data_IF_487247183430
#
_entry.id   IF_487247183430
#
_cell.length_a   1.000
_cell.length_b   1.000
_cell.length_c   1.000
_cell.angle_alpha   90.00
_cell.angle_beta   90.00
_cell.angle_gamma   90.00
#
_symmetry.space_group_name_H-M   'P 1'
#
loop_
_entity.id
_entity.type
_entity.pdbx_description
1 polymer ?
2 water ?
#
# COMPACT_ATOMS: atom_id res chain seq x y z
N UNK A 22 -29.61 -42.73 7.22
CA UNK A 22 -28.49 -41.80 7.17
C UNK A 22 -27.44 -42.17 8.20
N UNK A 23 -26.65 -43.20 7.94
CA UNK A 23 -25.74 -43.72 8.92
C UNK A 23 -24.35 -43.79 8.40
N UNK A 24 -23.39 -43.76 9.29
CA UNK A 24 -22.00 -43.80 8.85
C UNK A 24 -21.66 -45.12 8.17
N UNK A 25 -22.27 -46.23 8.60
CA UNK A 25 -21.98 -47.55 8.00
C UNK A 25 -22.39 -47.53 6.54
N UNK A 26 -23.51 -46.86 6.29
CA UNK A 26 -24.06 -46.86 4.97
C UNK A 26 -23.33 -45.84 4.09
N UNK A 27 -22.90 -44.74 4.68
CA UNK A 27 -22.06 -43.81 3.93
C UNK A 27 -20.75 -44.44 3.49
N UNK A 28 -20.11 -45.19 4.40
CA UNK A 28 -18.86 -45.87 4.08
C UNK A 28 -19.10 -46.88 2.98
N UNK A 29 -20.21 -47.61 3.09
CA UNK A 29 -20.53 -48.68 2.15
C UNK A 29 -20.76 -48.12 0.73
N UNK A 30 -21.50 -47.02 0.66
CA UNK A 30 -21.69 -46.34 -0.62
C UNK A 30 -20.44 -45.69 -1.19
N UNK A 31 -19.57 -45.18 -0.31
CA UNK A 31 -18.28 -44.67 -0.70
C UNK A 31 -17.48 -45.77 -1.34
N UNK A 32 -17.43 -46.91 -0.68
CA UNK A 32 -16.72 -48.08 -1.23
C UNK A 32 -17.20 -48.43 -2.62
N UNK A 33 -18.53 -48.42 -2.80
CA UNK A 33 -19.16 -48.73 -4.09
C UNK A 33 -18.69 -47.80 -5.21
N UNK A 34 -18.69 -46.50 -4.91
CA UNK A 34 -18.26 -45.51 -5.87
C UNK A 34 -16.75 -45.57 -6.13
N UNK A 35 -15.95 -45.88 -5.10
CA UNK A 35 -14.50 -45.94 -5.30
C UNK A 35 -14.08 -47.16 -6.11
N UNK A 36 -14.63 -48.33 -5.75
CA UNK A 36 -14.31 -49.60 -6.40
C UNK A 36 -14.81 -49.70 -7.85
N UNK A 37 -15.86 -48.96 -8.17
CA UNK A 37 -16.43 -48.94 -9.54
C UNK A 37 -15.45 -48.36 -10.55
N UNK A 38 -14.50 -47.54 -10.08
CA UNK A 38 -13.43 -46.95 -10.94
C UNK A 38 -14.02 -46.30 -12.23
N UNK A 39 -13.84 -46.95 -13.38
CA UNK A 39 -14.39 -46.50 -14.66
C UNK A 39 -15.92 -46.25 -14.68
N UNK A 40 -16.69 -47.10 -13.99
CA UNK A 40 -18.16 -47.11 -14.13
C UNK A 40 -18.88 -46.30 -13.07
N UNK A 41 -18.15 -45.47 -12.32
CA UNK A 41 -18.77 -44.64 -11.27
C UNK A 41 -20.06 -43.96 -11.71
N UNK A 42 -20.13 -43.57 -12.99
CA UNK A 42 -21.33 -43.01 -13.59
C UNK A 42 -22.58 -43.88 -13.44
N UNK A 43 -22.38 -45.20 -13.38
CA UNK A 43 -23.49 -46.15 -13.27
C UNK A 43 -24.06 -46.32 -11.87
N UNK A 44 -23.69 -45.45 -10.93
CA UNK A 44 -24.07 -45.62 -9.53
C UNK A 44 -24.60 -44.37 -8.88
N UNK A 45 -25.33 -43.59 -9.68
CA UNK A 45 -26.02 -42.40 -9.23
C UNK A 45 -26.71 -42.65 -7.89
N UNK A 46 -27.23 -43.87 -7.70
CA UNK A 46 -27.93 -44.27 -6.45
C UNK A 46 -27.07 -44.14 -5.17
N UNK A 47 -25.83 -44.62 -5.22
CA UNK A 47 -24.88 -44.46 -4.10
C UNK A 47 -24.53 -42.97 -3.87
N UNK A 48 -24.30 -42.22 -4.96
CA UNK A 48 -24.04 -40.79 -4.84
C UNK A 48 -25.21 -40.05 -4.21
N UNK A 49 -26.42 -40.48 -4.56
CA UNK A 49 -27.61 -39.91 -3.94
C UNK A 49 -27.55 -40.18 -2.44
N UNK A 50 -27.18 -41.42 -2.07
CA UNK A 50 -27.11 -41.78 -0.66
C UNK A 50 -26.11 -40.85 0.02
N UNK A 51 -24.99 -40.63 -0.64
CA UNK A 51 -24.01 -39.69 -0.09
C UNK A 51 -24.57 -38.26 0.11
N UNK A 52 -25.27 -37.72 -0.88
CA UNK A 52 -25.83 -36.37 -0.74
C UNK A 52 -26.87 -36.29 0.36
N UNK A 53 -27.61 -37.38 0.58
CA UNK A 53 -28.55 -37.46 1.68
C UNK A 53 -27.82 -37.30 3.01
N UNK A 54 -26.53 -37.63 3.00
CA UNK A 54 -25.66 -37.52 4.17
C UNK A 54 -25.80 -36.25 4.96
N UNK A 55 -26.13 -35.16 4.27
CA UNK A 55 -26.19 -33.82 4.87
C UNK A 55 -27.30 -33.65 5.88
N UNK A 56 -28.31 -34.53 5.83
CA UNK A 56 -29.44 -34.45 6.75
C UNK A 56 -29.15 -35.22 8.03
N UNK A 57 -28.03 -35.91 8.07
CA UNK A 57 -27.65 -36.67 9.26
C UNK A 57 -27.09 -35.86 10.42
N UNK A 58 -26.53 -36.56 11.39
CA UNK A 58 -25.90 -35.86 12.50
C UNK A 58 -24.43 -35.54 12.23
N UNK A 59 -23.72 -35.22 13.29
CA UNK A 59 -22.36 -34.77 13.20
C UNK A 59 -21.47 -35.72 12.41
N UNK A 60 -21.27 -36.94 12.90
CA UNK A 60 -20.40 -37.88 12.23
C UNK A 60 -20.78 -38.09 10.77
N UNK A 61 -22.07 -38.03 10.49
CA UNK A 61 -22.56 -38.31 9.15
C UNK A 61 -22.30 -37.10 8.25
N UNK A 62 -22.52 -35.89 8.78
CA UNK A 62 -22.30 -34.68 8.03
C UNK A 62 -20.80 -34.55 7.74
N UNK A 63 -19.98 -34.97 8.69
CA UNK A 63 -18.57 -34.90 8.52
C UNK A 63 -18.11 -35.78 7.39
N UNK A 64 -18.79 -36.90 7.15
CA UNK A 64 -18.41 -37.73 6.03
C UNK A 64 -18.92 -37.16 4.72
N UNK A 65 -20.10 -36.59 4.74
CA UNK A 65 -20.66 -36.05 3.50
C UNK A 65 -19.77 -34.94 2.94
N UNK A 66 -19.22 -34.14 3.85
CA UNK A 66 -18.32 -33.05 3.52
C UNK A 66 -17.07 -33.50 2.76
N UNK A 67 -16.67 -34.76 2.93
CA UNK A 67 -15.55 -35.27 2.17
C UNK A 67 -16.04 -35.98 0.94
N UNK A 68 -17.17 -36.67 1.07
CA UNK A 68 -17.56 -37.64 0.02
C UNK A 68 -18.27 -37.00 -1.17
N UNK A 69 -19.04 -35.96 -0.89
CA UNK A 69 -19.71 -35.23 -1.94
C UNK A 69 -18.74 -34.64 -2.95
N UNK A 70 -17.72 -33.89 -2.50
CA UNK A 70 -16.78 -33.34 -3.48
C UNK A 70 -15.97 -34.40 -4.21
N UNK A 71 -15.73 -35.54 -3.56
CA UNK A 71 -14.78 -36.50 -4.14
C UNK A 71 -15.34 -37.08 -5.42
N UNK A 72 -16.64 -37.34 -5.42
CA UNK A 72 -17.26 -37.95 -6.58
C UNK A 72 -18.07 -36.99 -7.42
N UNK A 73 -18.17 -35.74 -6.96
CA UNK A 73 -18.93 -34.70 -7.66
C UNK A 73 -18.76 -34.76 -9.17
N UNK A 74 -17.49 -34.80 -9.64
CA UNK A 74 -17.24 -34.74 -11.09
C UNK A 74 -17.89 -35.82 -11.92
N UNK A 75 -18.41 -36.90 -11.31
CA UNK A 75 -18.97 -37.99 -12.08
C UNK A 75 -20.44 -37.86 -12.36
N UNK A 76 -21.13 -36.94 -11.68
CA UNK A 76 -22.60 -36.88 -11.78
C UNK A 76 -23.16 -35.50 -12.12
N UNK A 77 -23.14 -35.15 -13.43
CA UNK A 77 -23.61 -33.85 -13.93
C UNK A 77 -25.11 -33.70 -13.73
N UNK A 78 -25.82 -34.83 -13.87
CA UNK A 78 -27.27 -34.91 -13.68
C UNK A 78 -27.67 -34.68 -12.22
N UNK A 79 -26.66 -34.58 -11.34
CA UNK A 79 -26.86 -34.29 -9.93
C UNK A 79 -26.08 -33.07 -9.40
N UNK A 80 -25.35 -32.40 -10.29
CA UNK A 80 -24.47 -31.26 -9.93
C UNK A 80 -25.07 -30.18 -9.02
N UNK A 81 -26.22 -29.63 -9.38
CA UNK A 81 -26.83 -28.55 -8.59
C UNK A 81 -27.17 -29.03 -7.21
N UNK A 82 -27.68 -30.25 -7.12
CA UNK A 82 -28.08 -30.77 -5.84
C UNK A 82 -26.84 -30.93 -4.97
N UNK A 83 -25.73 -31.32 -5.59
CA UNK A 83 -24.44 -31.49 -4.95
C UNK A 83 -23.88 -30.20 -4.34
N UNK A 84 -23.75 -29.16 -5.16
CA UNK A 84 -23.26 -27.88 -4.67
C UNK A 84 -24.12 -27.38 -3.50
N UNK A 85 -25.43 -27.44 -3.67
CA UNK A 85 -26.34 -26.98 -2.62
C UNK A 85 -26.12 -27.71 -1.31
N UNK A 86 -25.89 -29.03 -1.40
CA UNK A 86 -25.59 -29.83 -0.21
C UNK A 86 -24.27 -29.37 0.45
N UNK A 87 -23.20 -29.29 -0.33
CA UNK A 87 -21.93 -28.78 0.20
C UNK A 87 -22.07 -27.39 0.85
N UNK A 88 -22.83 -26.51 0.23
CA UNK A 88 -23.07 -25.17 0.78
C UNK A 88 -23.82 -25.22 2.10
N UNK A 89 -24.74 -26.17 2.26
CA UNK A 89 -25.43 -26.30 3.56
C UNK A 89 -24.39 -26.60 4.65
N UNK A 90 -23.41 -27.43 4.32
CA UNK A 90 -22.39 -27.81 5.30
C UNK A 90 -21.47 -26.65 5.59
N UNK A 91 -21.22 -25.83 4.57
CA UNK A 91 -20.44 -24.60 4.74
C UNK A 91 -21.09 -23.62 5.72
N UNK A 92 -22.41 -23.70 5.90
CA UNK A 92 -23.05 -22.84 6.92
C UNK A 92 -23.55 -23.60 8.14
N UNK A 93 -22.96 -24.78 8.36
CA UNK A 93 -23.30 -25.57 9.54
C UNK A 93 -22.98 -24.82 10.83
N UNK A 94 -23.73 -25.15 11.88
CA UNK A 94 -23.52 -24.57 13.19
C UNK A 94 -22.14 -24.99 13.69
N UNK A 95 -21.73 -26.21 13.36
CA UNK A 95 -20.47 -26.74 13.84
C UNK A 95 -19.29 -26.27 12.99
N UNK A 96 -18.35 -25.58 13.63
CA UNK A 96 -17.21 -25.00 12.90
C UNK A 96 -16.34 -26.09 12.24
N UNK A 97 -16.19 -27.23 12.89
CA UNK A 97 -15.37 -28.29 12.29
C UNK A 97 -16.04 -28.87 11.03
N UNK A 98 -17.37 -28.86 11.01
CA UNK A 98 -18.07 -29.33 9.81
C UNK A 98 -17.85 -28.32 8.69
N UNK A 99 -17.92 -27.03 9.04
CA UNK A 99 -17.77 -25.97 8.05
C UNK A 99 -16.38 -26.04 7.42
N UNK A 100 -15.40 -26.27 8.27
CA UNK A 100 -14.02 -26.37 7.85
C UNK A 100 -13.79 -27.49 6.83
N UNK A 101 -14.38 -28.65 7.09
CA UNK A 101 -14.22 -29.81 6.21
C UNK A 101 -14.87 -29.53 4.86
N UNK A 102 -16.03 -28.91 4.88
CA UNK A 102 -16.76 -28.54 3.67
C UNK A 102 -16.06 -27.40 2.90
N UNK A 103 -15.47 -26.45 3.60
CA UNK A 103 -14.79 -25.36 2.92
C UNK A 103 -13.49 -25.78 2.21
N UNK A 104 -12.69 -26.60 2.89
CA UNK A 104 -11.50 -27.14 2.29
C UNK A 104 -11.78 -27.70 0.90
N UNK A 105 -12.98 -28.21 0.67
CA UNK A 105 -13.26 -28.97 -0.57
C UNK A 105 -14.01 -28.20 -1.65
N UNK A 106 -14.47 -26.99 -1.32
CA UNK A 106 -15.17 -26.13 -2.28
C UNK A 106 -14.49 -25.95 -3.67
N UNK A 107 -13.14 -25.80 -3.73
CA UNK A 107 -12.54 -25.67 -5.07
C UNK A 107 -12.87 -26.82 -6.05
N UNK A 108 -13.22 -27.99 -5.53
CA UNK A 108 -13.53 -29.14 -6.37
C UNK A 108 -14.87 -29.01 -7.11
N UNK A 109 -15.73 -28.14 -6.60
CA UNK A 109 -16.98 -27.81 -7.27
C UNK A 109 -16.84 -26.66 -8.25
N UNK A 110 -15.70 -25.97 -8.19
CA UNK A 110 -15.50 -24.77 -8.98
C UNK A 110 -15.18 -25.09 -10.45
N UNK A 111 -15.79 -26.15 -10.97
CA UNK A 111 -15.56 -26.57 -12.35
C UNK A 111 -16.77 -26.20 -13.18
N UNK A 112 -16.67 -26.40 -14.49
CA UNK A 112 -17.75 -26.08 -15.43
C UNK A 112 -18.09 -24.60 -15.35
N UNK A 113 -19.37 -24.31 -15.05
CA UNK A 113 -19.86 -22.93 -14.95
C UNK A 113 -20.07 -22.48 -13.49
N UNK A 114 -19.52 -23.23 -12.53
CA UNK A 114 -19.77 -22.95 -11.10
C UNK A 114 -18.79 -22.02 -10.40
N UNK A 115 -17.60 -21.84 -11.00
CA UNK A 115 -16.53 -21.05 -10.37
C UNK A 115 -16.95 -19.66 -9.89
N UNK A 116 -17.76 -18.91 -10.67
CA UNK A 116 -18.22 -17.61 -10.17
C UNK A 116 -19.05 -17.74 -8.88
N UNK A 117 -19.98 -18.68 -8.88
CA UNK A 117 -20.79 -18.88 -7.70
C UNK A 117 -19.93 -19.28 -6.49
N UNK A 118 -18.98 -20.17 -6.71
CA UNK A 118 -18.07 -20.63 -5.66
C UNK A 118 -17.20 -19.48 -5.18
N UNK A 119 -16.65 -18.70 -6.10
CA UNK A 119 -15.76 -17.61 -5.72
C UNK A 119 -16.53 -16.59 -4.88
N UNK A 120 -17.80 -16.40 -5.20
CA UNK A 120 -18.64 -15.52 -4.42
C UNK A 120 -18.84 -15.99 -2.99
N UNK A 121 -19.20 -17.26 -2.82
CA UNK A 121 -19.36 -17.83 -1.50
C UNK A 121 -18.10 -17.72 -0.66
N UNK A 122 -16.96 -18.08 -1.24
CA UNK A 122 -15.70 -18.06 -0.50
C UNK A 122 -15.40 -16.66 -0.01
N UNK A 123 -15.68 -15.68 -0.82
CA UNK A 123 -15.42 -14.33 -0.44
C UNK A 123 -16.25 -13.92 0.77
N UNK A 124 -17.49 -14.33 0.85
CA UNK A 124 -18.29 -14.09 2.04
C UNK A 124 -17.68 -14.76 3.22
N UNK A 125 -17.22 -15.97 3.02
CA UNK A 125 -16.67 -16.71 4.14
C UNK A 125 -15.43 -16.07 4.73
N UNK A 126 -14.87 -15.07 4.07
CA UNK A 126 -13.68 -14.39 4.59
C UNK A 126 -14.00 -13.72 5.93
N UNK A 127 -15.27 -13.50 6.20
CA UNK A 127 -15.68 -12.76 7.41
C UNK A 127 -15.66 -13.61 8.65
N UNK A 128 -15.38 -14.90 8.51
CA UNK A 128 -15.27 -15.76 9.67
C UNK A 128 -14.31 -15.20 10.74
N UNK A 129 -14.62 -15.46 12.00
CA UNK A 129 -13.72 -15.09 13.10
C UNK A 129 -12.91 -16.28 13.61
N UNK A 130 -13.24 -17.49 13.13
CA UNK A 130 -12.45 -18.65 13.46
C UNK A 130 -11.18 -18.70 12.59
N UNK A 131 -10.01 -18.70 13.23
CA UNK A 131 -8.79 -18.52 12.45
C UNK A 131 -8.46 -19.68 11.53
N UNK A 132 -8.78 -20.91 11.96
CA UNK A 132 -8.50 -22.09 11.13
C UNK A 132 -9.40 -22.05 9.90
N UNK A 133 -10.65 -21.66 10.12
CA UNK A 133 -11.59 -21.48 9.02
C UNK A 133 -11.05 -20.43 8.05
N UNK A 134 -10.65 -19.29 8.61
CA UNK A 134 -10.10 -18.18 7.82
C UNK A 134 -8.99 -18.72 6.90
N UNK A 135 -8.07 -19.50 7.47
CA UNK A 135 -6.93 -19.98 6.69
C UNK A 135 -7.36 -20.87 5.53
N UNK A 136 -8.33 -21.74 5.80
CA UNK A 136 -8.88 -22.61 4.80
C UNK A 136 -9.59 -21.81 3.69
N UNK A 137 -10.35 -20.80 4.06
CA UNK A 137 -10.99 -19.95 3.07
C UNK A 137 -9.96 -19.25 2.19
N UNK A 138 -8.92 -18.68 2.79
CA UNK A 138 -7.87 -18.08 1.99
C UNK A 138 -7.31 -19.09 0.99
N UNK A 139 -6.95 -20.26 1.46
CA UNK A 139 -6.36 -21.30 0.58
C UNK A 139 -7.27 -21.77 -0.53
N UNK A 140 -8.58 -21.80 -0.25
CA UNK A 140 -9.59 -22.14 -1.25
C UNK A 140 -9.70 -21.07 -2.33
N UNK A 141 -9.78 -19.81 -1.91
CA UNK A 141 -9.64 -18.70 -2.85
C UNK A 141 -8.37 -18.80 -3.74
N UNK A 142 -7.24 -19.13 -3.14
CA UNK A 142 -6.01 -19.24 -3.90
C UNK A 142 -6.10 -20.41 -4.91
N UNK A 143 -6.62 -21.55 -4.47
CA UNK A 143 -6.90 -22.64 -5.38
C UNK A 143 -7.78 -22.27 -6.56
N UNK A 144 -8.94 -21.67 -6.29
CA UNK A 144 -9.80 -21.34 -7.44
C UNK A 144 -9.17 -20.24 -8.28
N UNK A 145 -8.36 -19.40 -7.63
CA UNK A 145 -7.60 -18.37 -8.32
C UNK A 145 -6.72 -19.00 -9.38
N UNK A 146 -6.03 -20.09 -9.02
CA UNK A 146 -5.17 -20.78 -9.99
C UNK A 146 -6.01 -21.49 -11.02
N UNK A 147 -7.24 -21.89 -10.70
CA UNK A 147 -8.05 -22.54 -11.74
C UNK A 147 -8.53 -21.51 -12.78
N UNK A 148 -8.93 -20.32 -12.33
CA UNK A 148 -9.53 -19.27 -13.18
C UNK A 148 -9.48 -17.90 -12.48
N UNK A 149 -8.40 -17.17 -12.71
CA UNK A 149 -8.08 -15.94 -12.01
C UNK A 149 -9.16 -14.91 -12.21
N UNK A 150 -9.58 -14.70 -13.44
CA UNK A 150 -10.56 -13.67 -13.74
C UNK A 150 -11.92 -13.96 -13.05
N UNK A 151 -12.38 -15.21 -13.11
CA UNK A 151 -13.61 -15.61 -12.40
C UNK A 151 -13.50 -15.35 -10.90
N UNK A 152 -12.34 -15.65 -10.33
CA UNK A 152 -12.07 -15.43 -8.90
C UNK A 152 -12.06 -13.93 -8.55
N UNK A 153 -11.40 -13.14 -9.40
CA UNK A 153 -11.35 -11.69 -9.24
C UNK A 153 -12.73 -11.11 -9.37
N UNK A 154 -13.53 -11.67 -10.28
CA UNK A 154 -14.90 -11.24 -10.42
C UNK A 154 -15.65 -11.37 -9.09
N UNK A 155 -15.51 -12.50 -8.42
CA UNK A 155 -16.13 -12.71 -7.13
C UNK A 155 -15.65 -11.67 -6.13
N UNK A 156 -14.34 -11.65 -5.94
CA UNK A 156 -13.70 -10.68 -5.04
C UNK A 156 -14.20 -9.25 -5.25
N UNK A 157 -14.06 -8.74 -6.47
CA UNK A 157 -14.46 -7.36 -6.76
C UNK A 157 -15.95 -7.05 -6.76
N UNK A 158 -16.79 -8.02 -7.09
CA UNK A 158 -18.24 -7.84 -6.85
C UNK A 158 -18.49 -7.57 -5.39
N UNK A 159 -17.79 -8.29 -4.51
CA UNK A 159 -18.07 -8.11 -3.11
C UNK A 159 -17.59 -6.77 -2.64
N UNK A 160 -16.43 -6.37 -3.15
CA UNK A 160 -15.80 -5.11 -2.78
C UNK A 160 -16.72 -3.93 -3.19
N UNK A 161 -17.41 -4.09 -4.32
CA UNK A 161 -18.27 -3.05 -4.85
C UNK A 161 -19.73 -3.15 -4.35
N UNK A 162 -20.23 -4.35 -4.14
CA UNK A 162 -21.65 -4.53 -3.93
C UNK A 162 -21.97 -5.18 -2.61
N UNK A 163 -20.96 -5.63 -1.90
CA UNK A 163 -21.19 -6.38 -0.67
C UNK A 163 -21.13 -5.55 0.60
N UNK A 164 -21.33 -6.26 1.71
CA UNK A 164 -21.24 -5.72 3.07
C UNK A 164 -19.85 -5.20 3.36
N UNK A 165 -19.79 -4.16 4.19
CA UNK A 165 -18.54 -3.53 4.59
C UNK A 165 -17.53 -4.56 5.09
N UNK A 166 -17.98 -5.49 5.92
CA UNK A 166 -17.05 -6.43 6.54
C UNK A 166 -16.41 -7.27 5.46
N UNK A 167 -17.24 -7.73 4.52
CA UNK A 167 -16.73 -8.51 3.38
C UNK A 167 -15.79 -7.70 2.47
N UNK A 168 -16.17 -6.45 2.22
CA UNK A 168 -15.35 -5.57 1.38
C UNK A 168 -13.96 -5.41 1.98
N UNK A 169 -13.89 -5.26 3.31
CA UNK A 169 -12.62 -5.09 3.98
C UNK A 169 -11.78 -6.36 3.88
N UNK A 170 -12.41 -7.51 4.13
CA UNK A 170 -11.72 -8.80 4.09
C UNK A 170 -11.19 -9.08 2.69
N UNK A 171 -12.02 -8.75 1.68
CA UNK A 171 -11.65 -8.92 0.29
C UNK A 171 -10.44 -8.10 -0.10
N UNK A 172 -10.37 -6.87 0.41
CA UNK A 172 -9.26 -5.98 0.06
C UNK A 172 -7.99 -6.47 0.74
N UNK A 173 -8.10 -6.86 2.00
CA UNK A 173 -6.95 -7.43 2.69
C UNK A 173 -6.49 -8.75 2.01
N UNK A 174 -7.40 -9.50 1.39
CA UNK A 174 -7.02 -10.69 0.69
C UNK A 174 -6.12 -10.33 -0.49
N UNK A 175 -6.58 -9.39 -1.33
CA UNK A 175 -5.74 -8.89 -2.42
C UNK A 175 -4.42 -8.30 -1.90
N UNK A 176 -4.51 -7.61 -0.78
CA UNK A 176 -3.37 -6.93 -0.18
C UNK A 176 -2.28 -7.87 0.28
N UNK A 177 -2.66 -9.06 0.73
CA UNK A 177 -1.71 -9.94 1.38
C UNK A 177 -1.40 -11.19 0.57
N UNK A 178 -2.33 -11.59 -0.31
CA UNK A 178 -2.26 -12.91 -0.95
C UNK A 178 -1.77 -13.00 -2.39
N UNK A 179 -2.04 -11.99 -3.21
CA UNK A 179 -1.57 -12.01 -4.59
C UNK A 179 -0.09 -12.32 -4.70
N UNK A 180 0.70 -11.86 -3.74
CA UNK A 180 2.16 -12.01 -3.79
C UNK A 180 2.56 -13.45 -3.60
N UNK A 181 1.65 -14.28 -3.09
CA UNK A 181 1.94 -15.70 -2.81
C UNK A 181 1.60 -16.57 -4.02
N UNK A 182 1.09 -15.92 -5.07
CA UNK A 182 0.81 -16.58 -6.34
C UNK A 182 2.02 -16.55 -7.29
N UNK A 183 2.28 -17.68 -7.97
CA UNK A 183 3.37 -17.70 -8.93
C UNK A 183 3.08 -16.78 -10.10
N UNK A 184 4.13 -16.31 -10.75
CA UNK A 184 4.02 -15.38 -11.88
C UNK A 184 3.15 -15.90 -13.01
N UNK A 185 3.22 -17.20 -13.24
CA UNK A 185 2.41 -17.90 -14.22
C UNK A 185 0.91 -17.54 -14.16
N UNK A 186 0.40 -17.41 -12.94
CA UNK A 186 -0.99 -17.08 -12.72
C UNK A 186 -1.25 -15.59 -12.99
N UNK A 187 -0.31 -14.75 -12.62
CA UNK A 187 -0.56 -13.31 -12.73
C UNK A 187 -0.13 -12.81 -14.10
N UNK A 188 -0.93 -13.18 -15.09
CA UNK A 188 -0.69 -12.85 -16.48
C UNK A 188 -0.97 -11.39 -16.72
N UNK A 189 -0.54 -10.90 -17.88
CA UNK A 189 -0.79 -9.53 -18.28
C UNK A 189 -2.28 -9.18 -18.30
N UNK A 190 -3.12 -10.11 -18.76
CA UNK A 190 -4.54 -9.88 -18.82
C UNK A 190 -5.20 -9.80 -17.44
N UNK A 191 -4.71 -10.60 -16.50
CA UNK A 191 -5.20 -10.57 -15.12
C UNK A 191 -4.81 -9.25 -14.43
N UNK A 192 -3.55 -8.86 -14.60
CA UNK A 192 -3.12 -7.57 -14.09
C UNK A 192 -3.95 -6.42 -14.70
N UNK A 193 -4.24 -6.49 -15.99
CA UNK A 193 -5.10 -5.49 -16.60
C UNK A 193 -6.49 -5.45 -15.91
N UNK A 194 -7.04 -6.61 -15.59
CA UNK A 194 -8.30 -6.68 -14.93
C UNK A 194 -8.20 -6.13 -13.51
N UNK A 195 -7.11 -6.44 -12.82
CA UNK A 195 -6.94 -5.93 -11.46
C UNK A 195 -6.92 -4.39 -11.43
N UNK A 196 -6.23 -3.79 -12.41
CA UNK A 196 -6.25 -2.33 -12.58
C UNK A 196 -7.62 -1.76 -12.90
N UNK A 197 -8.36 -2.41 -13.80
CA UNK A 197 -9.63 -1.91 -14.27
C UNK A 197 -10.64 -1.92 -13.12
N UNK A 198 -10.71 -3.03 -12.42
CA UNK A 198 -11.60 -3.11 -11.28
C UNK A 198 -11.17 -2.15 -10.16
N UNK A 199 -9.87 -2.10 -9.88
CA UNK A 199 -9.42 -1.23 -8.82
C UNK A 199 -9.88 0.22 -9.05
N UNK A 200 -9.74 0.71 -10.28
CA UNK A 200 -10.13 2.08 -10.62
C UNK A 200 -11.59 2.33 -10.36
N UNK A 201 -12.42 1.33 -10.60
CA UNK A 201 -13.82 1.41 -10.24
C UNK A 201 -13.95 1.59 -8.73
N UNK A 202 -13.20 0.80 -7.97
CA UNK A 202 -13.28 0.83 -6.51
C UNK A 202 -12.76 2.19 -6.04
N UNK A 203 -11.68 2.66 -6.67
CA UNK A 203 -11.01 3.90 -6.28
C UNK A 203 -11.84 5.19 -6.46
N UNK A 204 -12.98 5.10 -7.17
CA UNK A 204 -13.94 6.21 -7.26
C UNK A 204 -14.40 6.60 -5.90
N UNK A 205 -14.35 5.65 -4.97
CA UNK A 205 -14.90 5.83 -3.64
C UNK A 205 -14.23 4.93 -2.58
N UNK A 206 -13.05 5.35 -2.11
CA UNK A 206 -12.33 4.65 -1.04
C UNK A 206 -11.91 5.58 0.11
N UNK A 207 -11.97 5.10 1.34
CA UNK A 207 -11.35 5.77 2.46
C UNK A 207 -9.84 5.86 2.20
N UNK A 208 -9.13 6.64 3.00
CA UNK A 208 -7.67 6.74 2.90
C UNK A 208 -6.98 5.42 3.18
N UNK A 209 -7.49 4.69 4.18
CA UNK A 209 -6.90 3.40 4.55
C UNK A 209 -7.03 2.40 3.37
N UNK A 210 -8.16 2.44 2.66
CA UNK A 210 -8.35 1.60 1.50
C UNK A 210 -7.41 2.04 0.39
N UNK A 211 -7.29 3.36 0.22
CA UNK A 211 -6.38 3.89 -0.77
C UNK A 211 -4.96 3.30 -0.67
N UNK A 212 -4.51 3.14 0.57
CA UNK A 212 -3.14 2.70 0.82
C UNK A 212 -3.01 1.25 0.42
N UNK A 213 -4.01 0.47 0.78
CA UNK A 213 -4.08 -0.91 0.33
C UNK A 213 -4.10 -1.01 -1.18
N UNK A 214 -4.99 -0.26 -1.84
CA UNK A 214 -5.01 -0.32 -3.30
C UNK A 214 -3.74 0.13 -3.97
N UNK A 215 -3.00 1.04 -3.35
CA UNK A 215 -1.71 1.44 -3.94
C UNK A 215 -0.68 0.34 -3.82
N UNK A 216 -0.70 -0.37 -2.69
CA UNK A 216 0.21 -1.51 -2.50
C UNK A 216 -0.11 -2.65 -3.50
N UNK A 217 -1.39 -3.04 -3.58
CA UNK A 217 -1.89 -3.98 -4.59
C UNK A 217 -1.44 -3.63 -6.01
N UNK A 218 -1.69 -2.39 -6.42
CA UNK A 218 -1.36 -2.00 -7.79
C UNK A 218 0.13 -1.88 -8.05
N UNK A 219 0.90 -1.40 -7.08
CA UNK A 219 2.31 -1.16 -7.40
C UNK A 219 3.05 -2.47 -7.45
N UNK A 220 2.44 -3.51 -6.87
CA UNK A 220 3.01 -4.86 -6.90
C UNK A 220 2.88 -5.57 -8.24
N UNK A 221 1.95 -5.09 -9.07
CA UNK A 221 1.75 -5.66 -10.39
C UNK A 221 3.00 -5.47 -11.25
N UNK A 222 3.48 -6.55 -11.87
CA UNK A 222 4.74 -6.43 -12.62
C UNK A 222 4.55 -5.44 -13.78
N UNK A 223 3.37 -5.45 -14.40
CA UNK A 223 3.14 -4.53 -15.53
C UNK A 223 3.02 -3.06 -15.11
N UNK A 224 2.87 -2.78 -13.81
CA UNK A 224 2.82 -1.40 -13.32
C UNK A 224 4.14 -0.97 -12.64
N UNK A 225 5.22 -1.68 -12.97
CA UNK A 225 6.50 -1.43 -12.31
C UNK A 225 7.47 -0.79 -13.26
N UNK A 226 7.00 -0.60 -14.48
CA UNK A 226 7.72 0.12 -15.51
C UNK A 226 7.63 1.64 -15.30
N UNK A 227 8.34 2.38 -16.14
CA UNK A 227 8.24 3.82 -16.18
C UNK A 227 6.81 4.32 -16.39
N UNK A 228 6.10 3.79 -17.39
CA UNK A 228 4.74 4.31 -17.66
C UNK A 228 3.76 3.73 -16.67
N UNK A 229 4.11 2.55 -16.13
CA UNK A 229 3.31 1.93 -15.08
C UNK A 229 3.31 2.84 -13.88
N UNK A 230 4.51 3.29 -13.49
CA UNK A 230 4.63 4.20 -12.34
C UNK A 230 4.02 5.57 -12.65
N UNK A 231 4.10 5.98 -13.91
CA UNK A 231 3.56 7.26 -14.31
C UNK A 231 2.05 7.22 -14.17
N UNK A 232 1.45 6.10 -14.57
CA UNK A 232 0.01 5.88 -14.35
C UNK A 232 -0.37 5.89 -12.87
N UNK A 233 0.40 5.17 -12.06
CA UNK A 233 0.17 5.13 -10.63
C UNK A 233 0.28 6.54 -9.98
N UNK A 234 1.27 7.32 -10.41
CA UNK A 234 1.40 8.70 -9.91
C UNK A 234 0.13 9.49 -10.24
N UNK A 235 -0.37 9.35 -11.46
CA UNK A 235 -1.67 9.95 -11.83
C UNK A 235 -2.88 9.54 -10.99
N UNK A 236 -2.95 8.29 -10.53
CA UNK A 236 -4.02 7.90 -9.59
C UNK A 236 -3.88 8.56 -8.24
N UNK A 237 -2.64 8.72 -7.78
CA UNK A 237 -2.40 9.35 -6.48
C UNK A 237 -2.82 10.81 -6.56
N UNK A 238 -2.34 11.52 -7.58
CA UNK A 238 -2.77 12.89 -7.87
C UNK A 238 -4.30 13.04 -7.89
N UNK A 239 -5.01 12.16 -8.61
CA UNK A 239 -6.48 12.18 -8.61
C UNK A 239 -7.01 12.03 -7.20
N UNK A 240 -6.53 11.02 -6.49
CA UNK A 240 -7.01 10.80 -5.12
C UNK A 240 -6.75 12.03 -4.25
N UNK A 241 -5.56 12.60 -4.39
CA UNK A 241 -5.15 13.71 -3.54
C UNK A 241 -5.97 14.95 -3.81
N UNK A 242 -6.34 15.15 -5.09
CA UNK A 242 -7.22 16.24 -5.51
C UNK A 242 -6.47 17.56 -5.47
N UNK A 243 -5.53 17.68 -6.40
CA UNK A 243 -4.60 18.79 -6.42
C UNK A 243 -5.18 20.09 -7.00
N UNK A 244 -6.50 20.12 -7.22
CA UNK A 244 -7.12 21.34 -7.73
C UNK A 244 -7.98 21.99 -6.68
N UNK A 245 -8.13 21.31 -5.54
CA UNK A 245 -8.71 21.89 -4.35
C UNK A 245 -7.74 22.92 -3.80
N UNK A 246 -8.26 23.90 -3.06
CA UNK A 246 -7.38 24.79 -2.31
C UNK A 246 -7.23 24.19 -0.91
N UNK A 247 -6.12 24.52 -0.27
CA UNK A 247 -5.68 23.89 0.98
C UNK A 247 -6.22 24.64 2.20
N UNK A 248 -6.80 23.89 3.14
CA UNK A 248 -7.25 24.51 4.38
C UNK A 248 -6.46 23.99 5.58
N UNK A 249 -5.52 24.79 6.10
CA UNK A 249 -4.61 24.36 7.18
C UNK A 249 -5.31 24.15 8.51
N UNK A 250 -6.62 24.37 8.54
CA UNK A 250 -7.36 24.39 9.79
C UNK A 250 -7.79 23.00 10.24
N UNK A 251 -8.76 22.42 9.53
CA UNK A 251 -9.27 21.09 9.85
C UNK A 251 -8.29 19.99 9.44
N UNK A 252 -8.24 18.90 10.21
CA UNK A 252 -7.41 17.75 9.80
C UNK A 252 -7.90 16.98 8.56
N UNK A 253 -9.21 17.03 8.29
CA UNK A 253 -9.84 16.38 7.11
C UNK A 253 -9.13 16.67 5.78
N UNK A 254 -8.28 17.69 5.81
CA UNK A 254 -7.48 18.09 4.65
C UNK A 254 -6.01 17.70 4.84
N UNK A 255 -5.48 17.92 6.05
CA UNK A 255 -4.04 17.78 6.33
C UNK A 255 -3.47 16.35 6.19
N UNK A 256 -3.87 15.44 7.09
CA UNK A 256 -3.37 14.06 7.09
C UNK A 256 -3.78 13.28 5.83
N UNK A 257 -4.87 13.74 5.19
CA UNK A 257 -5.32 13.13 3.96
C UNK A 257 -4.40 13.49 2.81
N UNK A 258 -3.83 14.68 2.83
CA UNK A 258 -2.89 15.09 1.78
C UNK A 258 -1.53 14.42 1.94
N UNK A 259 -1.14 14.15 3.18
CA UNK A 259 0.17 13.58 3.45
C UNK A 259 0.15 12.08 3.27
N UNK A 260 -0.93 11.45 3.74
CA UNK A 260 -1.18 10.05 3.49
C UNK A 260 -1.19 9.72 1.98
N UNK A 261 -1.71 10.65 1.20
CA UNK A 261 -1.79 10.50 -0.24
C UNK A 261 -0.45 10.70 -0.90
N UNK A 262 0.14 11.87 -0.74
CA UNK A 262 1.42 12.17 -1.33
C UNK A 262 2.50 11.17 -0.87
N UNK A 263 2.37 10.68 0.36
CA UNK A 263 3.17 9.53 0.85
C UNK A 263 3.19 8.31 -0.10
N UNK A 264 2.06 8.01 -0.74
CA UNK A 264 1.99 6.86 -1.63
C UNK A 264 2.68 7.11 -2.96
N UNK A 265 2.79 8.36 -3.38
CA UNK A 265 3.47 8.66 -4.63
C UNK A 265 5.00 8.64 -4.52
N UNK A 266 5.53 9.03 -3.36
CA UNK A 266 7.00 9.15 -3.18
C UNK A 266 7.79 7.96 -3.72
N UNK A 267 7.47 6.74 -3.26
CA UNK A 267 8.21 5.56 -3.80
C UNK A 267 8.13 5.39 -5.32
N UNK A 268 7.13 5.99 -5.97
CA UNK A 268 6.94 5.89 -7.41
C UNK A 268 7.88 6.79 -8.22
N UNK A 269 8.36 7.87 -7.60
CA UNK A 269 9.17 8.88 -8.28
C UNK A 269 10.56 8.40 -8.67
N UNK A 270 11.02 8.85 -9.82
CA UNK A 270 12.36 8.49 -10.30
C UNK A 270 12.82 9.58 -11.23
N UNK A 271 14.04 9.46 -11.76
CA UNK A 271 14.51 10.44 -12.74
C UNK A 271 13.53 10.63 -13.92
N UNK A 272 12.81 9.57 -14.27
CA UNK A 272 11.85 9.63 -15.38
C UNK A 272 10.39 9.78 -14.96
N UNK A 273 10.12 9.68 -13.67
CA UNK A 273 8.77 9.87 -13.16
C UNK A 273 8.75 10.99 -12.11
N UNK A 274 8.14 12.11 -12.51
CA UNK A 274 8.33 13.37 -11.84
C UNK A 274 7.26 13.70 -10.85
N UNK A 275 7.65 14.49 -9.86
CA UNK A 275 6.81 14.89 -8.74
C UNK A 275 6.17 16.27 -8.96
N UNK A 276 6.39 16.85 -10.14
CA UNK A 276 6.12 18.27 -10.40
C UNK A 276 4.86 18.83 -9.74
N UNK A 277 3.75 18.12 -9.90
CA UNK A 277 2.48 18.64 -9.48
C UNK A 277 2.35 18.74 -7.96
N UNK A 278 2.85 17.72 -7.24
CA UNK A 278 2.84 17.76 -5.78
C UNK A 278 3.77 18.84 -5.23
N UNK A 279 4.89 19.04 -5.92
CA UNK A 279 5.84 20.03 -5.48
C UNK A 279 5.20 21.42 -5.59
N UNK A 280 4.64 21.73 -6.76
CA UNK A 280 3.95 22.99 -7.01
C UNK A 280 2.84 23.22 -6.01
N UNK A 281 2.04 22.20 -5.76
CA UNK A 281 0.96 22.31 -4.79
C UNK A 281 1.49 22.61 -3.40
N UNK A 282 2.56 21.91 -3.02
CA UNK A 282 3.13 22.05 -1.69
C UNK A 282 3.71 23.43 -1.47
N UNK A 283 4.51 23.90 -2.42
CA UNK A 283 5.02 25.26 -2.41
C UNK A 283 3.90 26.31 -2.25
N UNK A 284 3.03 26.40 -3.26
CA UNK A 284 2.01 27.47 -3.37
C UNK A 284 0.95 27.46 -2.30
N UNK A 285 0.53 26.28 -1.88
CA UNK A 285 -0.72 26.15 -1.16
C UNK A 285 -0.46 25.60 0.24
N UNK A 286 0.76 25.14 0.48
CA UNK A 286 1.08 24.53 1.78
C UNK A 286 2.05 25.35 2.65
N UNK A 287 3.18 25.76 2.09
CA UNK A 287 4.21 26.39 2.88
C UNK A 287 3.66 27.63 3.50
N UNK A 288 2.91 28.38 2.73
CA UNK A 288 2.47 29.65 3.23
C UNK A 288 1.66 29.36 4.45
N UNK A 289 0.89 28.29 4.39
CA UNK A 289 -0.01 27.92 5.46
C UNK A 289 0.58 27.40 6.75
N UNK A 290 1.82 26.95 6.77
CA UNK A 290 2.42 26.62 8.05
C UNK A 290 2.84 27.85 8.84
N UNK A 291 3.01 27.64 10.14
CA UNK A 291 2.74 26.34 10.69
C UNK A 291 1.48 26.41 11.51
N UNK A 292 0.44 25.82 10.96
CA UNK A 292 -0.77 25.58 11.70
C UNK A 292 -0.88 24.08 11.63
N UNK A 293 -1.38 23.49 12.68
CA UNK A 293 -0.70 22.39 13.31
C UNK A 293 -1.56 21.16 13.27
N UNK A 294 -1.16 20.14 14.01
CA UNK A 294 -2.04 19.42 14.89
C UNK A 294 -1.23 18.88 16.01
N UNK A 295 -1.87 18.64 17.15
CA UNK A 295 -1.67 17.42 17.91
C UNK A 295 -2.39 16.23 17.30
N UNK A 296 -1.97 15.02 17.67
CA UNK A 296 -0.83 14.85 18.57
C UNK A 296 0.19 13.89 17.98
N UNK A 299 3.10 11.80 19.29
CA UNK A 299 3.34 13.23 19.34
C UNK A 299 4.37 13.73 18.32
N UNK A 300 4.18 13.36 17.05
CA UNK A 300 5.13 13.81 16.03
C UNK A 300 4.89 15.25 15.53
N UNK A 301 5.93 15.84 14.96
CA UNK A 301 5.91 17.22 14.51
C UNK A 301 5.38 17.29 13.07
N UNK A 302 4.21 17.88 12.90
CA UNK A 302 3.50 17.84 11.63
C UNK A 302 4.16 18.71 10.56
N UNK A 303 4.71 19.85 10.96
CA UNK A 303 5.39 20.73 10.00
C UNK A 303 6.67 20.09 9.44
N UNK A 304 7.38 19.34 10.29
CA UNK A 304 8.57 18.66 9.82
C UNK A 304 8.18 17.60 8.80
N UNK A 305 7.15 16.81 9.13
CA UNK A 305 6.64 15.78 8.22
C UNK A 305 6.39 16.33 6.81
N UNK A 306 5.75 17.50 6.77
CA UNK A 306 5.42 18.17 5.53
C UNK A 306 6.68 18.57 4.81
N UNK A 307 7.63 19.11 5.55
CA UNK A 307 8.89 19.57 4.98
C UNK A 307 9.79 18.42 4.51
N UNK A 308 9.77 17.30 5.24
CA UNK A 308 10.48 16.07 4.82
C UNK A 308 9.92 15.54 3.50
N UNK A 309 8.59 15.57 3.37
CA UNK A 309 7.90 15.14 2.16
C UNK A 309 8.32 15.97 0.97
N UNK A 310 8.37 17.27 1.18
CA UNK A 310 8.70 18.19 0.10
C UNK A 310 10.13 17.96 -0.40
N UNK A 311 11.05 17.76 0.54
CA UNK A 311 12.45 17.53 0.22
C UNK A 311 12.67 16.25 -0.58
N UNK A 312 11.90 15.18 -0.30
CA UNK A 312 12.04 13.92 -1.04
C UNK A 312 11.57 14.07 -2.45
N UNK A 313 10.40 14.65 -2.64
CA UNK A 313 9.91 14.87 -3.99
C UNK A 313 10.74 15.88 -4.77
N UNK A 314 11.43 16.79 -4.08
CA UNK A 314 12.10 17.90 -4.78
C UNK A 314 13.15 17.44 -5.78
N UNK A 315 13.87 16.39 -5.46
CA UNK A 315 14.87 15.87 -6.40
C UNK A 315 14.29 15.24 -7.66
N UNK A 316 12.96 15.16 -7.75
CA UNK A 316 12.29 14.49 -8.87
C UNK A 316 11.39 15.44 -9.65
N UNK A 317 11.57 16.73 -9.40
CA UNK A 317 10.79 17.76 -10.05
C UNK A 317 11.16 17.84 -11.52
N UNK A 318 10.17 18.11 -12.38
CA UNK A 318 10.39 18.15 -13.82
C UNK A 318 10.47 19.61 -14.23
N UNK A 319 9.93 19.94 -15.39
CA UNK A 319 9.83 21.35 -15.79
C UNK A 319 8.58 22.01 -15.21
N UNK A 320 8.79 22.87 -14.24
CA UNK A 320 7.69 23.56 -13.57
C UNK A 320 7.30 24.76 -14.40
N UNK A 321 5.99 24.91 -14.59
CA UNK A 321 5.46 26.12 -15.18
C UNK A 321 5.80 27.30 -14.27
N UNK A 322 5.23 27.30 -13.07
CA UNK A 322 5.31 28.45 -12.18
C UNK A 322 6.64 28.44 -11.38
N UNK A 323 7.73 28.15 -12.08
CA UNK A 323 9.03 27.93 -11.45
C UNK A 323 9.48 29.05 -10.53
N UNK A 324 9.68 30.24 -11.10
CA UNK A 324 10.20 31.38 -10.32
C UNK A 324 9.33 31.70 -9.13
N UNK A 325 8.03 31.89 -9.37
CA UNK A 325 7.09 32.21 -8.28
C UNK A 325 7.10 31.12 -7.20
N UNK A 326 7.45 29.90 -7.59
CA UNK A 326 7.48 28.77 -6.68
C UNK A 326 8.76 28.70 -5.86
N UNK A 327 9.89 28.68 -6.56
CA UNK A 327 11.21 28.87 -5.97
C UNK A 327 11.23 30.07 -5.02
N UNK A 328 10.39 31.07 -5.30
CA UNK A 328 10.21 32.24 -4.43
C UNK A 328 9.64 31.90 -3.05
N UNK A 329 8.44 31.35 -3.02
CA UNK A 329 7.76 31.07 -1.75
C UNK A 329 8.62 30.13 -0.90
N UNK A 330 9.55 29.44 -1.57
CA UNK A 330 10.43 28.46 -0.93
C UNK A 330 11.61 29.18 -0.26
N UNK A 331 12.27 30.01 -1.07
CA UNK A 331 13.29 30.94 -0.63
C UNK A 331 12.85 31.74 0.61
N UNK A 332 11.60 32.18 0.63
CA UNK A 332 11.11 32.97 1.75
C UNK A 332 10.86 32.15 3.00
N UNK A 333 10.39 30.92 2.84
CA UNK A 333 10.14 30.06 4.00
C UNK A 333 11.47 29.70 4.67
N UNK A 334 12.51 29.58 3.83
CA UNK A 334 13.86 29.33 4.27
C UNK A 334 14.31 30.39 5.27
N UNK A 335 14.24 31.65 4.85
CA UNK A 335 14.77 32.78 5.64
C UNK A 335 14.11 32.95 7.00
N UNK A 336 12.92 32.39 7.16
CA UNK A 336 12.22 32.39 8.44
C UNK A 336 12.88 31.51 9.49
N UNK A 337 13.93 30.78 9.10
CA UNK A 337 14.57 29.80 9.96
C UNK A 337 16.07 30.01 10.02
N UNK A 338 16.56 30.87 9.12
CA UNK A 338 17.95 31.28 9.07
C UNK A 338 18.00 32.76 9.44
N UNK A 339 18.01 33.07 10.75
CA UNK A 339 17.76 34.42 11.28
C UNK A 339 18.86 35.45 10.99
N UNK A 340 18.77 36.61 11.64
CA UNK A 340 19.79 37.66 11.57
C UNK A 340 20.76 37.68 12.78
N UNK A 341 22.05 38.03 12.52
CA UNK A 341 23.10 38.21 13.53
C UNK A 341 22.73 39.15 14.68
N UNK A 357 17.81 29.64 19.15
CA UNK A 357 18.11 28.21 19.01
C UNK A 357 17.66 27.75 17.61
N UNK A 358 18.64 27.38 16.78
CA UNK A 358 18.41 27.13 15.36
C UNK A 358 17.60 25.87 15.06
N UNK A 359 16.68 25.98 14.11
CA UNK A 359 15.82 24.84 13.73
C UNK A 359 16.40 24.01 12.59
N UNK A 360 17.44 23.25 12.92
CA UNK A 360 18.28 22.52 11.97
C UNK A 360 17.50 21.55 11.06
N UNK A 361 16.70 20.67 11.65
CA UNK A 361 15.96 19.69 10.87
C UNK A 361 15.13 20.35 9.77
N UNK A 362 14.46 21.46 10.13
CA UNK A 362 13.67 22.23 9.18
C UNK A 362 14.55 22.76 8.06
N UNK A 363 15.72 23.27 8.41
CA UNK A 363 16.58 23.90 7.42
C UNK A 363 17.18 22.87 6.47
N UNK A 364 17.43 21.64 6.96
CA UNK A 364 17.90 20.57 6.07
C UNK A 364 16.91 20.38 4.88
N UNK A 365 15.63 20.30 5.21
CA UNK A 365 14.60 20.12 4.22
C UNK A 365 14.57 21.26 3.23
N UNK A 366 14.47 22.50 3.73
CA UNK A 366 14.23 23.67 2.87
C UNK A 366 15.43 23.94 2.03
N UNK A 367 16.59 23.83 2.65
CA UNK A 367 17.80 24.08 1.92
C UNK A 367 17.96 23.04 0.81
N UNK A 368 17.69 21.78 1.13
CA UNK A 368 17.83 20.70 0.17
C UNK A 368 16.92 20.95 -1.03
N UNK A 369 15.67 21.30 -0.75
CA UNK A 369 14.66 21.58 -1.76
C UNK A 369 15.09 22.71 -2.65
N UNK A 370 15.44 23.84 -2.04
CA UNK A 370 15.89 25.05 -2.75
C UNK A 370 17.08 24.73 -3.62
N UNK A 371 18.00 23.97 -3.06
CA UNK A 371 19.16 23.54 -3.79
C UNK A 371 18.78 22.66 -4.97
N UNK A 372 17.74 21.85 -4.81
CA UNK A 372 17.28 20.96 -5.90
C UNK A 372 16.59 21.75 -7.04
N UNK A 373 15.82 22.77 -6.68
CA UNK A 373 15.07 23.54 -7.66
C UNK A 373 15.90 24.65 -8.32
N UNK A 374 16.85 25.22 -7.57
CA UNK A 374 17.85 26.13 -8.13
C UNK A 374 18.62 25.58 -9.33
N UNK A 375 19.08 24.31 -9.28
CA UNK A 375 19.80 23.67 -10.41
C UNK A 375 19.18 24.06 -11.76
N UNK A 376 17.85 24.20 -11.76
CA UNK A 376 17.09 24.43 -12.99
C UNK A 376 17.09 25.91 -13.40
N UNK A 377 17.13 26.81 -12.42
CA UNK A 377 17.11 28.25 -12.68
C UNK A 377 18.31 28.97 -12.02
N UNK A 378 19.55 28.59 -12.41
CA UNK A 378 20.71 29.19 -11.73
C UNK A 378 20.57 30.70 -11.77
N UNK A 379 19.98 31.19 -12.86
CA UNK A 379 19.81 32.65 -13.09
C UNK A 379 19.09 33.36 -11.93
N UNK A 380 18.38 32.59 -11.10
CA UNK A 380 17.89 33.07 -9.81
C UNK A 380 19.14 33.40 -8.98
N UNK A 381 18.99 34.14 -7.88
CA UNK A 381 20.17 34.52 -7.06
C UNK A 381 21.06 35.51 -7.81
N UNK A 382 21.71 35.05 -8.90
CA UNK A 382 22.33 35.99 -9.88
C UNK A 382 21.35 37.16 -10.19
N UNK A 383 20.15 36.80 -10.69
CA UNK A 383 19.09 37.75 -11.05
C UNK A 383 18.39 38.37 -9.83
N UNK A 384 18.03 37.50 -8.85
CA UNK A 384 17.37 37.90 -7.60
C UNK A 384 17.06 36.64 -6.69
N UNK A 387 18.39 40.88 -6.06
CA UNK A 387 18.22 42.08 -5.26
C UNK A 387 19.38 42.27 -4.27
N UNK A 388 19.27 43.29 -3.41
CA UNK A 388 20.21 43.48 -2.32
C UNK A 388 19.72 42.72 -1.08
N UNK A 389 18.67 41.92 -1.29
CA UNK A 389 18.25 40.88 -0.34
C UNK A 389 19.23 39.67 -0.41
N UNK A 390 20.03 39.61 -1.49
CA UNK A 390 21.09 38.58 -1.66
C UNK A 390 22.27 38.69 -0.66
N UNK A 391 22.65 39.92 -0.28
CA UNK A 391 23.60 40.10 0.83
C UNK A 391 22.91 39.83 2.18
N UNK A 392 21.59 40.06 2.23
CA UNK A 392 20.76 39.65 3.38
C UNK A 392 20.59 38.12 3.42
N UNK A 393 21.03 37.44 2.36
CA UNK A 393 21.09 35.98 2.33
C UNK A 393 22.41 35.57 2.97
N UNK A 394 23.52 35.92 2.31
CA UNK A 394 24.86 35.72 2.85
C UNK A 394 24.97 35.94 4.36
N UNK A 395 24.42 37.05 4.86
CA UNK A 395 24.45 37.34 6.30
C UNK A 395 23.79 36.21 7.11
N UNK A 396 22.65 35.73 6.62
CA UNK A 396 21.88 34.69 7.28
C UNK A 396 22.62 33.35 7.25
N UNK A 397 23.40 33.13 6.18
CA UNK A 397 24.19 31.91 5.97
C UNK A 397 25.43 31.89 6.85
N UNK A 398 26.22 32.96 6.73
CA UNK A 398 27.43 33.17 7.53
C UNK A 398 27.09 32.90 8.98
N UNK A 399 25.97 33.45 9.42
CA UNK A 399 25.53 33.29 10.80
C UNK A 399 25.10 31.85 11.15
N UNK A 400 24.51 31.15 10.20
CA UNK A 400 24.04 29.80 10.43
C UNK A 400 25.26 28.89 10.48
N UNK A 401 26.09 28.97 9.44
CA UNK A 401 27.34 28.21 9.35
C UNK A 401 28.15 28.26 10.64
N UNK A 402 28.07 29.40 11.31
CA UNK A 402 28.76 29.63 12.56
C UNK A 402 28.16 28.74 13.62
N UNK A 403 26.83 28.74 13.69
CA UNK A 403 26.06 27.96 14.67
C UNK A 403 26.13 26.47 14.38
N UNK A 404 26.35 26.15 13.11
CA UNK A 404 26.61 24.79 12.70
C UNK A 404 27.77 24.18 13.42
N UNK A 405 28.95 24.80 13.33
CA UNK A 405 30.18 24.28 13.94
C UNK A 405 29.95 23.97 15.39
N UNK A 406 29.48 24.98 16.12
CA UNK A 406 29.25 24.85 17.54
C UNK A 406 28.46 23.56 17.76
N UNK A 407 27.35 23.42 17.03
CA UNK A 407 26.47 22.32 17.29
C UNK A 407 27.16 20.98 16.96
N UNK A 408 27.78 20.93 15.79
CA UNK A 408 28.60 19.81 15.38
C UNK A 408 29.69 19.45 16.40
N UNK A 409 30.42 20.44 16.91
CA UNK A 409 31.43 20.21 17.96
C UNK A 409 30.82 19.51 19.19
N UNK A 410 29.73 20.08 19.68
CA UNK A 410 28.98 19.51 20.81
C UNK A 410 28.54 18.07 20.61
N UNK A 411 28.10 17.76 19.40
CA UNK A 411 27.67 16.41 19.06
C UNK A 411 28.85 15.46 19.05
N UNK A 412 29.90 15.82 18.30
CA UNK A 412 31.04 14.92 18.14
C UNK A 412 31.69 14.65 19.50
N UNK A 413 31.65 15.66 20.39
CA UNK A 413 32.19 15.52 21.74
C UNK A 413 31.41 14.52 22.52
N UNK A 414 30.09 14.68 22.57
CA UNK A 414 29.20 13.74 23.28
C UNK A 414 29.26 12.31 22.76
N UNK A 415 29.69 12.13 21.52
CA UNK A 415 29.69 10.80 20.91
C UNK A 415 30.99 10.02 21.02
N UNK A 416 32.08 10.67 21.39
CA UNK A 416 33.37 9.98 21.26
C UNK A 416 33.76 9.08 22.43
N UNK A 417 34.43 7.99 22.09
CA UNK A 417 34.73 6.92 23.03
C UNK A 417 33.56 5.96 23.17
N UNK A 418 32.38 6.37 22.69
CA UNK A 418 31.15 5.60 22.88
C UNK A 418 31.19 4.36 22.02
N UNK A 419 30.76 3.28 22.63
CA UNK A 419 31.12 1.98 22.19
C UNK A 419 29.89 1.50 21.53
N UNK A 420 30.03 0.62 20.57
CA UNK A 420 29.10 0.59 19.48
C UNK A 420 27.71 0.33 20.01
N UNK A 421 27.58 -0.50 21.02
CA UNK A 421 26.30 -0.74 21.64
C UNK A 421 25.71 0.51 22.27
N UNK A 422 26.57 1.35 22.84
CA UNK A 422 26.11 2.61 23.45
C UNK A 422 25.59 3.60 22.42
N UNK A 423 26.01 3.41 21.17
CA UNK A 423 25.53 4.27 20.08
C UNK A 423 24.02 4.12 19.79
N UNK A 424 23.51 2.91 20.03
CA UNK A 424 22.10 2.57 19.82
C UNK A 424 21.12 3.17 20.82
N UNK A 425 21.63 3.61 21.96
CA UNK A 425 20.83 4.41 22.89
C UNK A 425 19.97 5.37 22.10
N UNK A 426 18.65 5.27 22.21
CA UNK A 426 17.75 6.15 21.48
C UNK A 426 18.21 7.63 21.58
N UNK A 427 18.86 7.98 22.68
CA UNK A 427 19.50 9.31 22.82
C UNK A 427 20.72 9.52 21.89
N UNK A 428 21.62 8.54 21.83
CA UNK A 428 22.74 8.62 20.88
C UNK A 428 22.33 8.50 19.41
N UNK A 429 21.31 7.69 19.11
CA UNK A 429 20.79 7.55 17.74
C UNK A 429 20.41 8.90 17.17
N UNK A 430 19.79 9.74 18.00
CA UNK A 430 19.34 11.07 17.58
C UNK A 430 20.57 11.95 17.31
N UNK A 431 21.61 11.78 18.14
CA UNK A 431 22.82 12.58 18.02
C UNK A 431 23.56 12.22 16.73
N UNK A 432 23.65 10.93 16.45
CA UNK A 432 24.20 10.45 15.19
C UNK A 432 23.41 11.02 14.00
N UNK A 433 22.10 10.90 14.05
CA UNK A 433 21.25 11.45 13.03
C UNK A 433 21.48 12.97 12.85
N UNK A 434 21.65 13.69 13.97
CA UNK A 434 21.84 15.15 13.94
C UNK A 434 23.18 15.53 13.31
N UNK A 435 24.16 14.63 13.33
CA UNK A 435 25.39 14.86 12.58
C UNK A 435 25.20 14.78 11.07
N UNK A 436 24.27 13.93 10.63
CA UNK A 436 23.97 13.83 9.21
C UNK A 436 23.22 15.08 8.80
N UNK A 437 22.32 15.54 9.67
CA UNK A 437 21.54 16.73 9.37
C UNK A 437 22.48 17.91 9.22
N UNK A 438 23.18 18.23 10.30
CA UNK A 438 24.01 19.41 10.34
C UNK A 438 25.08 19.37 9.27
N UNK A 439 25.78 18.25 9.14
CA UNK A 439 26.77 18.13 8.07
C UNK A 439 26.18 18.24 6.67
N UNK A 440 24.93 17.78 6.47
CA UNK A 440 24.24 17.98 5.17
C UNK A 440 23.99 19.47 4.86
N UNK A 441 23.62 20.24 5.87
CA UNK A 441 23.40 21.64 5.68
C UNK A 441 24.73 22.28 5.27
N UNK A 442 25.81 21.91 5.95
CA UNK A 442 27.08 22.54 5.68
C UNK A 442 27.50 22.42 4.22
N UNK A 443 27.28 21.24 3.66
CA UNK A 443 27.62 20.98 2.27
C UNK A 443 26.74 21.84 1.34
N UNK A 444 25.50 22.07 1.74
CA UNK A 444 24.58 22.77 0.86
C UNK A 444 24.89 24.26 0.87
N UNK A 445 25.23 24.79 2.05
CA UNK A 445 25.73 26.16 2.20
C UNK A 445 27.05 26.35 1.44
N UNK A 446 27.99 25.43 1.60
CA UNK A 446 29.26 25.47 0.89
C UNK A 446 29.05 25.50 -0.64
N UNK A 447 27.82 25.20 -1.08
CA UNK A 447 27.49 25.14 -2.50
C UNK A 447 26.83 26.43 -2.98
N UNK A 448 25.87 26.89 -2.18
CA UNK A 448 25.25 28.18 -2.39
C UNK A 448 26.20 29.36 -2.06
N UNK A 449 27.28 29.52 -2.83
CA UNK A 449 28.33 30.57 -2.56
C UNK A 449 28.38 31.67 -3.64
N UNK A 452 30.31 32.36 -7.93
CA UNK A 452 29.39 31.63 -8.85
C UNK A 452 28.77 30.34 -8.22
N UNK A 453 27.55 30.46 -7.60
CA UNK A 453 26.86 29.35 -6.91
C UNK A 453 26.94 27.99 -7.62
N UNK A 454 27.07 26.92 -6.83
CA UNK A 454 27.19 25.57 -7.40
C UNK A 454 26.04 24.68 -6.96
N UNK A 455 25.61 23.77 -7.84
CA UNK A 455 24.52 22.85 -7.52
C UNK A 455 25.01 21.45 -7.85
N UNK A 456 26.28 21.24 -7.53
CA UNK A 456 27.02 20.04 -7.89
C UNK A 456 26.89 18.94 -6.84
N UNK A 457 26.91 19.33 -5.56
CA UNK A 457 26.96 18.40 -4.41
C UNK A 457 25.68 17.57 -4.23
N UNK A 458 25.85 16.35 -3.75
CA UNK A 458 24.72 15.46 -3.61
C UNK A 458 24.69 14.96 -2.19
N UNK A 459 23.65 15.31 -1.46
CA UNK A 459 23.52 14.78 -0.12
C UNK A 459 22.41 13.73 -0.04
N UNK A 460 22.60 12.77 0.85
CA UNK A 460 21.56 11.84 1.20
C UNK A 460 20.80 12.44 2.38
N UNK A 461 19.50 12.65 2.21
CA UNK A 461 18.68 13.15 3.30
C UNK A 461 18.93 12.31 4.56
N UNK A 462 19.08 13.00 5.70
CA UNK A 462 19.41 12.37 6.96
C UNK A 462 18.53 11.16 7.35
N UNK A 463 17.23 11.26 7.05
CA UNK A 463 16.32 10.21 7.47
C UNK A 463 16.20 9.10 6.45
N UNK A 464 17.02 9.16 5.40
CA UNK A 464 17.03 8.16 4.34
C UNK A 464 18.23 7.24 4.41
N UNK A 465 18.19 6.08 3.73
CA UNK A 465 19.40 5.25 3.61
C UNK A 465 20.19 5.70 2.39
N UNK A 466 21.42 5.21 2.24
CA UNK A 466 22.25 5.54 1.06
C UNK A 466 22.02 4.57 -0.11
#
# INVERSE_FOLDING_TARGET
>A
MGSSHHHHHHSSGLVPRGSHMPTVEELYRNYGILADATEQVGQHKDAYQVILDGVKGGTKEKRLAAQFIPKFFKHFPELADSAINAQLDLCEDEDVSIRRQAIKELPQFATGENLPRVADILTQLLQTDDSAEFNLVNNALLSIFKMDAKGTLGGLFSQILQGEDIVRERAIKFLSTKLKTLPDEVLTKEVEELILTESKKVLEDVTGEEFVLFMKILSGLKSLQTVSGRQQLVELVAEQADLEQTFNPSDPDCVDRLLQCTRQAVPLFSQNVHSTRFVTYFCEQVLPNLGTLTTPVEGLDIQLEVLKLLAEMSSFCGDMEKLETNLRKLFDKLLEYMPLPPEEAENGENAGNEEPKLQFSYVECLLYSFHQLGRKLPDFLTAKLNAEKLKDFKIRLQYFARGLQVYIRQLRLALQGKTGEALKTEENKIKVVALKITNNINVLIKDLFHIPPSYKSTVTLSWKPVQKVEIGQK
#
